data_IF_601114094641
#
_entry.id   IF_601114094641
#
_cell.length_a   1.000
_cell.length_b   1.000
_cell.length_c   1.000
_cell.angle_alpha   90.00
_cell.angle_beta   90.00
_cell.angle_gamma   90.00
#
_symmetry.space_group_name_H-M   'P 1'
#
loop_
_entity.id
_entity.type
_entity.pdbx_description
1 polymer ?
#
# COMPACT_ATOMS: atom_id res chain seq x y z
N UNK A 1 3.72 -9.84 9.65
CA UNK A 1 4.86 -10.62 9.35
C UNK A 1 5.94 -9.60 10.29
N UNK A 2 7.16 -10.78 10.90
CA UNK A 2 7.64 -10.17 11.55
C UNK A 2 8.67 -9.46 10.90
N UNK A 3 9.24 -8.50 11.24
CA UNK A 3 10.57 -7.14 10.88
C UNK A 3 11.44 -7.13 11.79
N UNK A 4 12.65 -7.80 11.49
CA UNK A 4 13.88 -7.64 12.39
C UNK A 4 14.28 -6.00 12.45
N UNK A 5 15.07 -5.55 13.89
CA UNK A 5 15.53 -4.51 13.95
C UNK A 5 14.38 -2.99 14.41
N UNK A 6 14.44 -2.85 15.69
CA UNK A 6 15.32 -3.64 16.99
C UNK A 6 14.25 -4.95 16.82
N UNK A 7 12.77 -5.02 17.20
CA UNK A 7 12.25 -5.86 17.23
C UNK A 7 10.77 -5.20 16.87
N UNK A 8 10.08 -5.81 15.37
CA UNK A 8 8.81 -5.44 15.28
C UNK A 8 7.93 -6.51 14.37
N UNK A 9 6.68 -5.69 14.43
CA UNK A 9 6.06 -6.87 13.97
C UNK A 9 4.66 -6.00 13.03
N UNK A 10 4.93 -6.43 11.93
CA UNK A 10 3.57 -5.47 10.97
C UNK A 10 2.88 -6.02 10.73
N UNK A 11 1.70 -5.76 11.06
CA UNK A 11 0.50 -5.85 11.30
C UNK A 11 -0.49 -5.01 10.09
N UNK A 12 -0.75 -5.91 9.49
CA UNK A 12 -1.54 -5.08 7.77
C UNK A 12 -2.48 -5.09 7.90
N UNK A 13 -3.35 -3.63 7.07
CA UNK A 13 -4.95 -3.12 7.24
C UNK A 13 -5.05 -2.77 5.61
N UNK A 14 -6.31 -2.93 5.78
CA UNK A 14 -6.60 -1.81 4.32
C UNK A 14 -7.64 -1.09 4.98
N UNK A 15 -7.66 -0.27 4.14
CA UNK A 15 -8.93 0.99 4.55
C UNK A 15 -9.68 1.69 3.10
N UNK A 16 -10.36 2.25 3.37
CA UNK A 16 -10.99 2.69 1.89
C UNK A 16 -10.79 4.46 2.18
N UNK A 17 -10.48 5.38 1.69
CA UNK A 17 -10.05 6.52 1.33
C UNK A 17 -11.88 6.92 1.38
N UNK A 18 -12.26 7.94 2.54
CA UNK A 18 -13.60 8.93 2.81
C UNK A 18 -13.56 10.23 1.73
N UNK A 19 -12.38 10.36 1.08
CA UNK A 19 -12.76 11.44 0.19
C UNK A 19 -11.57 11.52 -1.05
N UNK A 20 -11.29 10.09 -1.82
CA UNK A 20 -10.24 9.86 -3.19
C UNK A 20 -10.06 10.93 -3.68
N UNK A 21 -10.93 12.06 -3.60
CA UNK A 21 -10.93 13.19 -4.82
C UNK A 21 -10.14 14.19 -4.45
N UNK A 22 -10.00 14.39 -2.89
CA UNK A 22 -9.09 15.33 -2.55
C UNK A 22 -7.46 15.17 -3.06
N UNK A 23 -6.88 16.51 -2.97
CA UNK A 23 -5.26 16.67 -3.20
C UNK A 23 -4.70 15.70 -2.20
N UNK A 24 -3.93 15.18 -2.77
CA UNK A 24 -2.74 14.29 -1.35
C UNK A 24 -2.06 15.44 -1.08
N UNK A 25 -1.76 15.54 0.26
CA UNK A 25 -0.40 16.40 1.13
C UNK A 25 0.21 15.35 1.59
N UNK A 26 1.71 15.78 0.83
CA UNK A 26 2.62 14.62 1.50
C UNK A 26 3.73 15.37 2.68
N UNK A 27 3.72 14.64 3.44
CA UNK A 27 5.03 15.12 4.04
C UNK A 27 6.15 15.01 3.68
N UNK A 28 7.24 15.76 3.20
CA UNK A 28 8.38 15.56 2.65
C UNK A 28 9.34 15.08 3.75
N UNK A 29 9.45 14.83 4.78
CA UNK A 29 10.40 14.89 5.70
C UNK A 29 10.33 13.18 5.71
N UNK A 30 8.98 12.50 5.77
CA UNK A 30 8.87 11.13 6.00
C UNK A 30 9.09 10.47 3.93
N UNK A 31 8.28 11.17 3.41
CA UNK A 31 8.03 10.66 2.42
C UNK A 31 8.50 11.13 0.91
N UNK A 32 9.20 10.88 -0.14
CA UNK A 32 9.49 11.31 -1.24
C UNK A 32 7.87 11.98 -2.23
N UNK A 33 7.36 11.17 -2.04
CA UNK A 33 5.88 11.21 -3.09
C UNK A 33 4.93 10.08 -2.44
N UNK A 34 3.43 10.83 -3.03
CA UNK A 34 2.64 9.59 -2.74
C UNK A 34 1.31 10.12 -4.33
N UNK A 35 0.90 9.14 -4.87
CA UNK A 35 -0.08 8.82 -5.60
C UNK A 35 -1.04 7.98 -5.56
N UNK A 36 -2.26 8.12 -6.04
CA UNK A 36 -3.68 7.30 -6.43
C UNK A 36 -3.10 5.74 -7.58
N UNK A 37 -3.15 5.05 -7.49
CA UNK A 37 -2.40 4.32 -8.75
C UNK A 37 -4.07 3.28 -8.98
N UNK A 38 -4.68 3.26 -9.88
CA UNK A 38 -5.75 2.17 -10.49
C UNK A 38 -5.06 0.84 -10.71
N UNK A 39 -5.98 -0.50 -10.90
CA UNK A 39 -5.24 -1.66 -10.76
C UNK A 39 -4.28 -2.20 -11.82
N UNK A 40 -4.67 -1.45 -13.14
CA UNK A 40 -3.81 -1.70 -14.68
C UNK A 40 -2.81 -1.00 -14.68
N UNK A 41 -2.31 0.11 -13.99
CA UNK A 41 -1.03 0.62 -13.58
C UNK A 41 -0.37 1.29 -13.13
N UNK A 42 -0.69 0.20 -11.87
CA UNK A 42 0.97 0.08 -10.98
C UNK A 42 2.22 0.00 -11.18
N UNK A 43 2.81 0.98 -10.29
CA UNK A 43 4.11 1.03 -10.41
C UNK A 43 4.89 -0.07 -9.94
N UNK A 44 6.41 0.01 -9.57
CA UNK A 44 7.27 -1.44 -9.51
C UNK A 44 6.76 -1.97 -7.90
N UNK A 45 6.32 -3.47 -8.08
CA UNK A 45 5.58 -3.34 -6.62
C UNK A 45 6.76 -4.15 -5.78
N UNK A 46 6.68 -4.01 -4.85
CA UNK A 46 7.78 -4.85 -3.25
C UNK A 46 7.99 -6.69 -4.02
N UNK A 47 8.81 -6.95 -3.58
CA UNK A 47 8.99 -8.61 -3.63
C UNK A 47 7.62 -9.34 -2.94
N UNK A 48 7.22 -10.44 -3.22
CA UNK A 48 6.32 -11.31 -3.05
C UNK A 48 6.08 -12.01 -1.77
N UNK A 49 7.35 -11.92 -1.60
CA UNK A 49 7.24 -12.38 0.52
C UNK A 49 7.07 -10.91 1.41
N UNK A 50 7.11 -9.97 0.98
CA UNK A 50 6.55 -8.51 1.63
C UNK A 50 5.36 -8.59 1.79
N UNK A 51 4.83 -7.91 3.32
CA UNK A 51 3.94 -7.95 4.07
C UNK A 51 3.30 -6.74 2.43
N UNK A 52 3.47 -5.55 1.76
CA UNK A 52 2.98 -4.88 1.39
C UNK A 52 3.35 -5.49 0.28
N UNK A 53 3.36 -6.38 -0.30
CA UNK A 53 3.01 -7.01 -1.71
C UNK A 53 1.90 -7.89 -1.11
N UNK A 54 2.04 -8.73 -0.04
CA UNK A 54 0.42 -9.36 -0.07
C UNK A 54 -0.60 -8.71 0.39
N UNK A 55 -0.83 -7.38 1.12
CA UNK A 55 -2.05 -6.33 0.67
C UNK A 55 -2.26 -5.93 -0.52
N UNK A 56 -1.19 -5.70 -1.09
CA UNK A 56 -1.36 -5.03 -2.99
C UNK A 56 -1.90 -6.30 -3.65
N UNK A 57 -1.58 -7.35 -3.34
CA UNK A 57 -2.10 -8.38 -4.62
C UNK A 57 -3.76 -8.91 -3.85
N UNK A 58 -4.01 -9.16 -2.37
CA UNK A 58 -5.11 -9.22 -2.03
C UNK A 58 -6.09 -7.93 -2.36
N UNK A 59 -6.04 -6.57 -2.29
CA UNK A 59 -6.30 -5.55 -3.03
C UNK A 59 -6.56 -6.02 -4.69
N UNK A 60 -6.03 -6.03 -5.70
CA UNK A 60 -6.32 -6.56 -6.82
C UNK A 60 -6.87 -7.68 -6.95
N UNK A 61 -6.90 -8.70 -6.30
CA UNK A 61 -8.08 -9.86 -5.92
C UNK A 61 -9.41 -9.27 -5.55
N UNK A 62 -9.72 -8.11 -5.04
CA UNK A 62 -10.69 -7.81 -4.40
C UNK A 62 -11.46 -7.30 -5.42
N UNK A 63 -10.82 -6.15 -6.13
CA UNK A 63 -11.11 -5.59 -7.34
C UNK A 63 -11.69 -6.41 -8.01
N UNK A 64 -10.79 -7.11 -8.63
CA UNK A 64 -10.86 -8.28 -9.84
C UNK A 64 -12.32 -9.08 -9.63
N UNK A 65 -12.85 -9.47 -8.88
CA UNK A 65 -13.99 -10.08 -7.94
C UNK A 65 -15.06 -9.18 -8.52
N UNK A 66 -15.22 -7.92 -8.98
CA UNK A 66 -16.35 -6.75 -9.05
C UNK A 66 -16.57 -6.64 -10.35
#
# INVERSE_FOLDING_TARGET
QPWPYPHQLMIGFTARATAPDRALTVDESELDGAKWFDADDLPQLPGKLSLSRQLIDNWLAAVAQK
#
